data_IF_700985828933
#
_entry.id   IF_700985828933
#
_cell.length_a   1.000
_cell.length_b   1.000
_cell.length_c   1.000
_cell.angle_alpha   90.00
_cell.angle_beta   90.00
_cell.angle_gamma   90.00
#
_symmetry.space_group_name_H-M   'P 1'
#
loop_
_entity.id
_entity.type
_entity.pdbx_description
1 polymer ?
#
# COMPACT_ATOMS: atom_id res chain seq x y z
N UNK A 1 14.16 33.41 -7.94
CA UNK A 1 12.74 33.28 -7.23
C UNK A 1 12.23 34.19 -6.85
N UNK A 2 10.93 34.90 -7.65
CA UNK A 2 9.62 36.06 -7.66
C UNK A 2 9.74 36.01 -5.97
N UNK A 3 9.85 37.14 -5.27
CA UNK A 3 9.49 37.30 -3.90
C UNK A 3 8.13 37.45 -3.78
N UNK A 4 6.91 37.09 -4.90
CA UNK A 4 5.65 37.06 -4.62
C UNK A 4 5.21 35.50 -4.29
N UNK A 5 6.04 34.98 -5.43
CA UNK A 5 6.13 33.82 -5.12
C UNK A 5 6.71 32.66 -3.83
N UNK A 6 7.65 33.44 -3.26
CA UNK A 6 7.92 33.33 -1.98
C UNK A 6 7.00 33.26 -0.41
N UNK A 7 6.33 34.21 -0.87
CA UNK A 7 5.61 34.67 0.36
C UNK A 7 3.76 34.02 -0.42
N UNK A 8 3.95 33.92 -1.57
CA UNK A 8 2.53 32.83 -1.44
C UNK A 8 2.69 31.38 -0.85
N UNK A 9 3.90 31.18 -0.98
CA UNK A 9 4.23 29.95 -0.95
C UNK A 9 4.71 29.68 1.00
N UNK A 10 4.91 30.79 1.59
CA UNK A 10 5.42 30.44 3.03
C UNK A 10 3.92 30.56 3.41
N UNK A 11 2.57 30.83 3.07
CA UNK A 11 1.46 31.67 3.44
C UNK A 11 0.78 29.95 3.35
N UNK A 12 0.96 29.48 1.90
CA UNK A 12 0.47 28.20 1.53
C UNK A 12 0.99 27.04 2.52
N UNK A 13 2.44 26.93 3.22
CA UNK A 13 3.02 26.31 4.20
C UNK A 13 2.25 26.62 5.86
N UNK A 14 1.67 27.49 6.09
CA UNK A 14 1.55 27.87 6.82
C UNK A 14 0.08 27.25 7.12
N UNK A 15 -1.13 27.81 6.22
CA UNK A 15 -1.90 27.12 6.09
C UNK A 15 -2.04 25.37 6.61
N UNK A 16 -0.92 24.77 5.45
CA UNK A 16 -1.24 23.33 5.96
C UNK A 16 -0.88 23.22 7.29
N UNK A 17 0.28 23.59 8.25
CA UNK A 17 0.68 23.35 9.74
C UNK A 17 -0.10 23.41 9.93
N UNK A 18 -1.39 24.65 9.72
CA UNK A 18 -2.42 24.68 10.91
C UNK A 18 -3.83 24.10 10.67
N UNK A 19 -3.86 23.53 9.39
CA UNK A 19 -4.58 22.49 9.08
C UNK A 19 -4.53 20.73 9.69
N UNK A 20 -2.86 20.25 9.36
CA UNK A 20 -1.79 19.15 10.35
C UNK A 20 -2.50 19.56 12.11
N UNK A 21 -2.63 20.40 12.43
CA UNK A 21 -2.62 21.03 13.68
C UNK A 21 -3.59 20.47 14.03
N UNK A 22 -5.01 20.93 13.63
CA UNK A 22 -5.89 20.79 14.10
C UNK A 22 -6.80 19.06 13.59
N UNK A 23 -6.15 18.60 12.96
CA UNK A 23 -6.71 17.34 12.51
C UNK A 23 -6.15 16.54 13.73
N UNK A 24 -4.66 16.68 13.90
CA UNK A 24 -3.66 15.92 15.16
C UNK A 24 -3.95 16.58 16.75
N UNK A 25 -5.25 17.21 17.06
CA UNK A 25 -5.42 17.90 18.38
C UNK A 25 -6.10 16.57 19.06
N UNK A 26 -6.01 15.55 18.97
CA UNK A 26 -6.26 14.02 19.44
C UNK A 26 -4.80 13.28 19.14
N UNK A 27 -4.30 13.13 18.33
CA UNK A 27 -3.83 11.84 18.22
C UNK A 27 -2.09 12.58 18.57
N UNK A 28 -1.51 11.39 19.12
CA UNK A 28 0.13 11.38 20.08
C UNK A 28 0.89 11.97 18.93
N UNK A 29 1.82 12.88 19.39
CA UNK A 29 2.56 13.10 18.08
C UNK A 29 3.56 11.65 17.82
N UNK A 30 3.29 11.68 16.22
CA UNK A 30 3.90 10.57 15.93
C UNK A 30 5.53 10.85 16.21
N UNK A 31 6.32 10.42 17.34
CA UNK A 31 7.56 10.50 17.32
C UNK A 31 8.61 9.63 15.99
N UNK A 32 8.21 10.53 14.39
CA UNK A 32 8.79 10.25 13.61
C UNK A 32 10.30 9.58 13.76
N UNK A 33 10.50 8.16 13.79
CA UNK A 33 11.71 7.33 13.84
C UNK A 33 12.78 7.63 12.51
N UNK A 34 13.80 8.62 13.16
CA UNK A 34 15.05 8.38 12.07
C UNK A 34 15.17 6.75 11.47
N UNK A 35 15.48 7.20 10.33
CA UNK A 35 15.70 5.73 9.78
C UNK A 35 17.43 5.68 9.74
N UNK A 36 18.01 4.66 10.64
CA UNK A 36 19.01 4.28 11.13
C UNK A 36 19.94 3.68 9.58
N UNK A 37 21.13 4.35 9.59
CA UNK A 37 22.21 3.85 8.69
C UNK A 37 22.47 2.39 9.14
N UNK A 38 22.70 1.36 7.95
CA UNK A 38 23.10 0.41 8.13
C UNK A 38 24.25 0.32 9.09
N UNK A 39 25.54 0.85 9.01
CA UNK A 39 26.93 1.66 9.66
C UNK A 39 26.46 1.71 11.28
N UNK A 40 25.24 2.40 11.48
CA UNK A 40 24.59 2.96 13.08
C UNK A 40 23.83 1.49 13.92
N UNK A 41 23.60 0.26 13.26
CA UNK A 41 22.59 -0.56 13.82
C UNK A 41 23.59 -1.39 14.76
N UNK A 42 23.10 -1.44 16.01
CA UNK A 42 23.98 -2.27 16.78
C UNK A 42 22.71 -3.38 16.40
N UNK A 43 23.51 -4.39 16.41
CA UNK A 43 23.39 -5.90 16.27
C UNK A 43 22.55 -6.80 17.49
N UNK A 44 21.43 -6.95 17.92
CA UNK A 44 20.85 -7.14 18.61
C UNK A 44 20.19 -8.67 18.01
N UNK A 45 20.56 -9.55 18.32
CA UNK A 45 20.36 -11.29 18.31
C UNK A 45 20.99 -11.71 17.64
N UNK A 46 21.19 -13.20 17.57
CA UNK A 46 21.74 -14.39 16.30
C UNK A 46 21.55 -14.30 15.11
N UNK A 47 22.08 -13.40 14.15
CA UNK A 47 21.47 -13.63 12.86
C UNK A 47 21.91 -15.07 12.13
N UNK A 48 22.49 -15.89 12.80
CA UNK A 48 22.65 -17.27 12.51
C UNK A 48 21.67 -18.06 12.68
N UNK A 49 20.62 -17.53 13.12
CA UNK A 49 19.67 -18.30 13.78
C UNK A 49 19.20 -18.60 12.50
N UNK A 50 18.46 -20.19 12.37
CA UNK A 50 17.34 -20.01 10.85
C UNK A 50 15.81 -19.73 11.62
N UNK A 51 15.30 -18.56 11.27
CA UNK A 51 14.34 -17.85 11.52
C UNK A 51 12.92 -19.20 11.41
N UNK A 52 12.10 -19.59 12.64
CA UNK A 52 11.69 -20.36 12.63
C UNK A 52 10.13 -20.92 11.94
N UNK A 53 10.34 -19.51 11.30
CA UNK A 53 9.00 -19.45 10.32
C UNK A 53 9.74 -18.78 8.78
N UNK A 54 9.26 -19.38 8.02
CA UNK A 54 10.02 -19.10 6.71
C UNK A 54 8.99 -16.86 6.15
N UNK A 55 9.48 -16.61 5.07
CA UNK A 55 9.22 -15.24 5.50
C UNK A 55 8.16 -15.40 4.73
N UNK A 56 7.89 -16.33 3.62
CA UNK A 56 6.41 -16.79 3.10
C UNK A 56 5.57 -16.78 3.94
N UNK A 57 5.76 -17.85 4.99
CA UNK A 57 4.71 -18.23 6.44
C UNK A 57 4.72 -17.04 6.80
N UNK A 58 5.27 -16.25 6.96
CA UNK A 58 5.01 -15.22 8.18
C UNK A 58 4.05 -14.05 7.23
N UNK A 59 4.44 -13.57 6.03
CA UNK A 59 4.12 -12.78 5.16
C UNK A 59 2.84 -13.41 5.09
N UNK A 60 1.73 -14.73 4.94
CA UNK A 60 0.95 -15.17 4.61
C UNK A 60 0.05 -14.85 5.81
N UNK A 61 0.50 -15.48 7.12
CA UNK A 61 0.05 -15.13 8.76
C UNK A 61 -0.44 -13.47 8.61
N UNK A 62 0.37 -12.52 8.27
CA UNK A 62 0.02 -11.03 7.91
C UNK A 62 -1.25 -11.02 7.25
N UNK A 63 -1.26 -11.32 6.19
CA UNK A 63 -2.21 -11.50 4.86
C UNK A 63 -3.66 -11.41 5.92
N UNK A 64 -3.69 -12.78 6.60
CA UNK A 64 -4.90 -13.45 6.99
C UNK A 64 -5.20 -12.30 8.44
N UNK A 65 -4.77 -11.30 9.07
CA UNK A 65 -5.21 -10.81 10.18
C UNK A 65 -6.31 -9.41 9.35
N UNK A 66 -6.01 -8.98 8.36
CA UNK A 66 -6.35 -7.67 7.67
C UNK A 66 -7.22 -8.25 6.58
N UNK A 67 -7.42 -9.63 6.63
CA UNK A 67 -9.26 -9.83 5.37
C UNK A 67 -10.45 -9.96 6.35
N UNK A 68 -10.91 -8.47 6.18
CA UNK A 68 -12.62 -7.92 6.27
C UNK A 68 -13.41 -9.37 5.83
N UNK A 69 -14.49 -9.48 6.29
CA UNK A 69 -15.53 -10.14 5.76
C UNK A 69 -16.40 -9.57 5.05
N UNK A 70 -16.33 -9.98 3.86
CA UNK A 70 -17.17 -9.56 2.62
C UNK A 70 -18.51 -8.83 3.21
N UNK A 71 -19.04 -7.87 2.22
CA UNK A 71 -20.22 -7.60 2.89
C UNK A 71 -21.31 -8.45 1.78
N UNK A 72 -22.35 -8.49 2.55
CA UNK A 72 -23.64 -9.46 2.43
C UNK A 72 -24.03 -9.21 0.60
N UNK A 73 -24.01 -7.77 0.07
CA UNK A 73 -23.99 -7.83 -1.32
C UNK A 73 -22.54 -8.00 -1.66
N UNK A 74 -21.42 -8.46 -1.65
CA UNK A 74 -20.33 -9.01 -2.19
C UNK A 74 -20.28 -9.91 -3.12
N UNK A 75 -21.41 -11.06 -3.03
CA UNK A 75 -21.40 -11.77 -3.25
C UNK A 75 -22.49 -11.52 -5.41
N UNK A 76 -23.39 -10.60 -4.53
CA UNK A 76 -24.61 -10.74 -5.93
C UNK A 76 -23.55 -9.29 -7.07
N UNK A 77 -22.50 -8.59 -6.01
CA UNK A 77 -21.82 -7.28 -7.08
C UNK A 77 -20.76 -8.41 -8.11
N UNK A 78 -20.27 -9.81 -7.17
CA UNK A 78 -19.64 -10.40 -8.37
C UNK A 78 -20.05 -11.37 -9.36
N UNK A 79 -20.99 -11.53 -9.18
CA UNK A 79 -21.98 -12.26 -9.94
C UNK A 79 -22.12 -11.27 -10.88
N UNK A 80 -22.43 -9.73 -11.05
CA UNK A 80 -22.59 -8.95 -11.78
C UNK A 80 -21.46 -8.50 -12.51
N UNK A 81 -20.49 -8.66 -11.97
CA UNK A 81 -19.16 -8.62 -12.80
C UNK A 81 -18.86 -9.62 -13.93
N UNK A 82 -18.86 -11.05 -13.58
CA UNK A 82 -18.74 -12.46 -13.95
C UNK A 82 -20.15 -12.11 -15.46
N UNK A 83 -21.38 -11.82 -15.37
CA UNK A 83 -22.36 -11.60 -16.12
C UNK A 83 -21.80 -10.66 -17.05
N UNK A 84 -20.99 -9.65 -17.13
CA UNK A 84 -20.53 -8.52 -17.92
C UNK A 84 -19.73 -9.17 -19.04
N UNK A 85 -18.50 -9.79 -17.96
CA UNK A 85 -17.45 -10.23 -18.45
C UNK A 85 -17.42 -11.50 -19.24
N UNK A 86 -18.54 -12.16 -18.91
CA UNK A 86 -19.49 -13.49 -19.78
C UNK A 86 -19.70 -13.78 -21.18
N UNK A 87 -20.17 -11.94 -21.34
CA UNK A 87 -20.85 -11.38 -22.20
C UNK A 87 -19.74 -11.13 -23.41
N UNK A 88 -18.91 -10.58 -22.56
CA UNK A 88 -17.77 -9.71 -23.37
C UNK A 88 -16.70 -10.88 -24.01
N UNK A 89 -17.18 -11.86 -23.28
CA UNK A 89 -16.09 -13.20 -24.11
C UNK A 89 -16.27 -14.09 -25.01
N UNK A 90 -17.75 -13.91 -26.04
CA UNK A 90 -18.00 -14.39 -26.53
C UNK A 90 -17.61 -14.11 -27.88
N UNK A 91 -16.81 -12.96 -28.31
CA UNK A 91 -16.15 -12.09 -29.15
C UNK A 91 -14.61 -12.47 -29.00
N UNK A 92 -13.83 -13.05 -27.88
CA UNK A 92 -12.42 -13.32 -28.04
C UNK A 92 -12.14 -14.33 -29.07
N UNK A 93 -11.95 -13.63 -30.10
CA UNK A 93 -11.54 -14.77 -31.30
C UNK A 93 -9.63 -14.88 -31.33
N UNK A 94 -9.44 -15.27 -30.43
CA UNK A 94 -8.41 -16.38 -29.82
C UNK A 94 -7.19 -16.13 -31.42
N UNK A 95 -6.43 -15.01 -31.76
CA UNK A 95 -5.34 -15.26 -31.90
C UNK A 95 -4.05 -14.99 -30.90
N UNK A 96 -4.18 -15.96 -30.00
CA UNK A 96 -3.23 -16.14 -29.77
C UNK A 96 -1.49 -16.63 -30.79
N UNK A 97 -1.31 -16.12 -31.47
CA UNK A 97 0.13 -16.05 -32.04
C UNK A 97 0.78 -17.02 -31.42
N UNK A 98 0.86 -17.94 -31.01
CA UNK A 98 2.20 -18.89 -30.86
C UNK A 98 3.08 -18.64 -32.25
N UNK A 99 3.95 -17.57 -31.20
CA UNK A 99 5.25 -17.61 -32.00
C UNK A 99 5.99 -18.84 -31.07
N UNK A 100 6.36 -20.19 -31.66
CA UNK A 100 7.12 -20.33 -32.10
C UNK A 100 8.28 -20.28 -32.19
N UNK A 101 9.89 -20.80 -31.42
CA UNK A 101 11.14 -21.18 -31.82
C UNK A 101 12.21 -20.35 -31.75
N UNK A 102 12.63 -20.32 -31.41
CA UNK A 102 14.30 -20.61 -31.82
C UNK A 102 15.51 -20.69 -30.14
#
# INVERSE_FOLDING_TARGET
>A
MNPEKARKFSLVRQAVRNLDRVENEGMESMELKRIVDATERMQIGNCDATPAVTMEEAEENLLVEHQEIPGLDTPEYWQSVFDVLGEEASDWDGNFDEESEL
#
